data_IF_619069757799
#
_entry.id   IF_619069757799
#
_cell.length_a   1.000
_cell.length_b   1.000
_cell.length_c   1.000
_cell.angle_alpha   90.00
_cell.angle_beta   90.00
_cell.angle_gamma   90.00
#
_symmetry.space_group_name_H-M   'P 1'
#
loop_
_entity.id
_entity.type
_entity.pdbx_description
1 polymer ?
#
# COMPACT_ATOMS: atom_id res chain seq x y z
N UNK A 1 -8.58 -37.04 1.23
CA UNK A 1 -8.47 -37.07 0.26
C UNK A 1 -9.03 -38.37 -0.08
N UNK A 2 -8.09 -39.42 0.37
CA UNK A 2 -8.90 -41.08 0.29
C UNK A 2 -9.96 -41.37 0.94
N UNK A 3 -10.24 -40.95 2.41
CA UNK A 3 -11.56 -41.16 2.92
C UNK A 3 -12.94 -41.08 2.19
N UNK A 4 -12.44 -39.04 1.36
CA UNK A 4 -13.75 -38.93 1.04
C UNK A 4 -14.11 -39.77 -0.60
N UNK A 5 -13.36 -40.19 -1.49
CA UNK A 5 -13.23 -41.26 -1.94
C UNK A 5 -14.03 -42.37 -2.23
N UNK A 6 -13.36 -42.99 -1.04
CA UNK A 6 -14.13 -44.45 -0.90
C UNK A 6 -15.53 -44.27 -0.23
N UNK A 7 -16.02 -43.18 0.20
CA UNK A 7 -16.98 -42.76 1.04
C UNK A 7 -18.07 -42.04 -0.22
N UNK A 8 -17.62 -41.91 -1.43
CA UNK A 8 -18.43 -41.83 -2.98
C UNK A 8 -18.53 -42.81 -3.48
N UNK A 9 -17.17 -43.86 -3.60
CA UNK A 9 -17.75 -44.72 -4.12
C UNK A 9 -19.01 -45.98 -3.30
N UNK A 10 -18.81 -45.91 -1.90
CA UNK A 10 -19.47 -46.76 -1.36
C UNK A 10 -21.07 -46.14 -1.41
N UNK A 11 -21.29 -44.93 -1.76
CA UNK A 11 -22.42 -44.22 -1.69
C UNK A 11 -23.29 -44.91 -2.85
N UNK A 12 -22.06 -44.62 -4.03
CA UNK A 12 -23.00 -45.06 -5.68
C UNK A 12 -23.01 -46.48 -5.52
N UNK A 13 -22.58 -47.16 -4.89
CA UNK A 13 -22.32 -48.29 -5.02
C UNK A 13 -24.23 -48.61 -4.30
N UNK A 14 -23.90 -48.80 -3.41
CA UNK A 14 -25.02 -48.54 -2.64
C UNK A 14 -26.86 -48.20 -3.30
N UNK A 15 -26.93 -46.93 -3.91
CA UNK A 15 -27.78 -46.46 -4.57
C UNK A 15 -27.71 -47.63 -5.33
N UNK A 16 -26.48 -48.33 -6.60
CA UNK A 16 -26.86 -48.88 -7.72
C UNK A 16 -27.72 -50.06 -7.32
N UNK A 17 -26.61 -51.15 -6.26
CA UNK A 17 -27.50 -52.22 -5.60
C UNK A 17 -29.29 -51.99 -5.35
N UNK A 18 -29.67 -51.18 -4.56
CA UNK A 18 -30.59 -50.62 -3.92
C UNK A 18 -31.74 -50.37 -5.04
N UNK A 19 -31.23 -49.76 -6.14
CA UNK A 19 -32.10 -49.26 -7.12
C UNK A 19 -32.10 -50.59 -7.91
N UNK A 20 -31.20 -51.52 -8.12
CA UNK A 20 -31.27 -53.06 -8.83
C UNK A 20 -32.23 -53.80 -8.78
N UNK A 21 -32.23 -54.14 -6.79
CA UNK A 21 -33.20 -54.81 -6.01
C UNK A 21 -34.71 -54.27 -5.80
N UNK A 22 -34.80 -52.73 -5.94
CA UNK A 22 -36.04 -51.93 -5.59
C UNK A 22 -37.25 -52.55 -6.84
N UNK A 23 -36.47 -51.95 -8.00
CA UNK A 23 -37.01 -51.93 -9.49
C UNK A 23 -37.00 -53.04 -10.38
N UNK A 24 -38.28 -53.78 -10.43
CA UNK A 24 -38.56 -54.98 -11.07
C UNK A 24 -38.88 -54.81 -12.63
N UNK A 25 -38.50 -53.35 -13.30
CA UNK A 25 -39.23 -52.84 -14.23
C UNK A 25 -37.83 -52.49 -15.04
N UNK A 26 -36.83 -52.83 -16.11
CA UNK A 26 -35.99 -52.04 -16.94
C UNK A 26 -35.68 -50.79 -16.90
N UNK A 27 -37.32 -50.39 -17.27
CA UNK A 27 -37.47 -49.15 -17.89
C UNK A 27 -37.31 -47.61 -16.46
N UNK A 28 -37.57 -48.17 -15.18
CA UNK A 28 -37.64 -47.22 -13.99
C UNK A 28 -36.31 -47.28 -14.03
N UNK A 29 -35.37 -48.57 -13.96
CA UNK A 29 -33.72 -48.22 -14.06
C UNK A 29 -33.06 -46.89 -14.73
N UNK A 30 -33.80 -47.19 -15.77
CA UNK A 30 -33.12 -46.18 -17.37
C UNK A 30 -33.25 -45.30 -16.83
N UNK A 31 -34.59 -44.69 -15.83
CA UNK A 31 -35.06 -43.06 -16.01
C UNK A 31 -34.41 -42.79 -14.83
N UNK A 32 -34.25 -43.99 -13.89
CA UNK A 32 -33.13 -43.34 -12.26
C UNK A 32 -31.79 -42.78 -13.14
N UNK A 33 -31.22 -43.83 -14.11
CA UNK A 33 -29.81 -43.68 -14.56
C UNK A 33 -29.97 -42.31 -15.04
N UNK A 34 -31.10 -42.03 -15.93
CA UNK A 34 -30.84 -40.70 -16.69
C UNK A 34 -31.12 -39.53 -15.95
N UNK A 35 -32.17 -39.72 -14.55
CA UNK A 35 -32.37 -38.53 -13.43
C UNK A 35 -30.52 -38.17 -12.47
N UNK A 36 -29.73 -39.05 -12.49
CA UNK A 36 -28.54 -39.08 -12.19
C UNK A 36 -27.88 -38.33 -12.84
N UNK A 37 -27.91 -38.83 -13.90
CA UNK A 37 -26.76 -37.84 -14.97
C UNK A 37 -27.02 -36.48 -15.13
N UNK A 38 -28.73 -36.54 -15.57
CA UNK A 38 -28.96 -34.79 -15.23
C UNK A 38 -28.53 -34.07 -14.12
N UNK A 39 -28.85 -34.50 -12.86
CA UNK A 39 -28.37 -33.79 -11.91
C UNK A 39 -26.73 -33.79 -11.43
N UNK A 40 -26.07 -34.91 -12.17
CA UNK A 40 -24.48 -34.44 -12.02
C UNK A 40 -24.25 -33.98 -12.50
N UNK A 41 -24.41 -33.51 -14.15
CA UNK A 41 -24.53 -32.19 -15.10
C UNK A 41 -25.07 -30.95 -14.61
N UNK A 42 -26.28 -30.77 -13.70
CA UNK A 42 -26.57 -29.81 -13.52
C UNK A 42 -26.04 -29.33 -12.33
N UNK A 43 -25.17 -30.05 -11.61
CA UNK A 43 -23.98 -29.84 -10.57
C UNK A 43 -22.89 -29.52 -10.95
N UNK A 44 -22.60 -29.83 -11.88
CA UNK A 44 -21.49 -29.41 -12.49
C UNK A 44 -21.03 -28.17 -13.32
N UNK A 45 -22.49 -27.79 -13.38
CA UNK A 45 -22.59 -26.73 -14.36
C UNK A 45 -22.13 -25.72 -13.50
N UNK A 46 -23.31 -25.67 -12.26
CA UNK A 46 -23.38 -25.03 -11.36
C UNK A 46 -21.52 -24.57 -10.43
N UNK A 47 -21.66 -26.12 -10.63
CA UNK A 47 -20.20 -25.70 -9.56
C UNK A 47 -18.62 -25.10 -10.29
N UNK A 48 -19.24 -25.05 -11.75
CA UNK A 48 -18.24 -24.33 -12.63
C UNK A 48 -18.47 -23.06 -12.75
N UNK A 49 -19.77 -22.84 -12.69
CA UNK A 49 -20.21 -21.32 -13.10
C UNK A 49 -19.58 -20.36 -11.42
N UNK A 50 -19.79 -20.60 -10.59
CA UNK A 50 -19.78 -20.55 -9.07
C UNK A 50 -18.25 -20.50 -9.01
N UNK A 51 -17.07 -21.38 -9.45
CA UNK A 51 -15.72 -20.90 -9.15
C UNK A 51 -15.51 -20.50 -10.35
N UNK A 52 -16.29 -20.14 -11.21
CA UNK A 52 -15.38 -19.25 -12.84
C UNK A 52 -15.36 -18.11 -11.82
N UNK A 53 -17.10 -17.33 -11.20
CA UNK A 53 -16.98 -15.92 -10.76
C UNK A 53 -15.93 -15.82 -9.87
N UNK A 54 -16.07 -16.57 -8.83
CA UNK A 54 -14.93 -16.46 -7.99
C UNK A 54 -13.49 -16.30 -7.89
N UNK A 55 -12.81 -17.45 -8.63
CA UNK A 55 -11.47 -17.23 -9.49
C UNK A 55 -11.39 -16.15 -10.15
N UNK A 56 -12.07 -15.60 -10.68
CA UNK A 56 -12.12 -13.99 -11.34
C UNK A 56 -11.91 -12.82 -10.35
N UNK A 57 -12.62 -13.04 -9.67
CA UNK A 57 -12.70 -11.92 -8.51
C UNK A 57 -11.44 -11.93 -7.89
N UNK A 58 -10.89 -13.04 -7.28
CA UNK A 58 -9.62 -13.36 -6.71
C UNK A 58 -8.50 -12.65 -7.78
N UNK A 59 -8.19 -13.61 -9.13
CA UNK A 59 -7.44 -13.04 -9.57
C UNK A 59 -7.74 -11.06 -10.20
N UNK A 60 -8.25 -10.65 -9.88
CA UNK A 60 -8.67 -8.84 -9.52
C UNK A 60 -7.77 -8.52 -8.80
N UNK A 61 -8.14 -9.08 -7.57
CA UNK A 61 -7.76 -8.46 -6.29
C UNK A 61 -6.80 -8.63 -5.64
N UNK A 62 -5.69 -10.25 -6.46
CA UNK A 62 -4.49 -10.29 -6.25
C UNK A 62 -3.48 -9.60 -7.49
N UNK A 63 -4.28 -9.34 -8.50
CA UNK A 63 -3.80 -7.99 -9.61
C UNK A 63 -3.23 -6.95 -8.83
N UNK A 64 -4.60 -6.35 -8.41
CA UNK A 64 -4.52 -4.76 -7.72
C UNK A 64 -3.66 -4.92 -6.54
N UNK A 65 -3.35 -5.65 -5.67
CA UNK A 65 -2.59 -6.44 -4.45
C UNK A 65 -1.30 -5.82 -5.12
N UNK A 66 -0.40 -6.47 -6.21
CA UNK A 66 0.69 -6.67 -6.83
C UNK A 66 0.82 -5.14 -7.20
N UNK A 67 -0.05 -4.63 -8.04
CA UNK A 67 0.35 -2.97 -8.36
C UNK A 67 0.33 -2.32 -7.25
N UNK A 68 -0.36 -2.38 -5.84
CA UNK A 68 0.16 -1.50 -4.97
C UNK A 68 1.73 -1.68 -4.21
N UNK A 69 1.89 -3.59 -4.27
CA UNK A 69 3.07 -3.58 -3.84
C UNK A 69 4.24 -3.31 -4.92
N UNK A 70 4.00 -2.57 -6.19
CA UNK A 70 4.44 -1.68 -6.87
C UNK A 70 4.38 -0.25 -6.60
N UNK A 71 4.02 0.06 -5.75
CA UNK A 71 3.99 1.26 -4.89
C UNK A 71 2.89 2.34 -6.48
N UNK A 72 1.71 1.14 -6.75
CA UNK A 72 0.42 2.35 -7.42
C UNK A 72 -0.26 1.91 -6.74
N UNK A 73 -0.82 3.41 -5.89
CA UNK A 73 -1.63 3.18 -4.66
C UNK A 73 -2.86 3.99 -6.09
N UNK A 74 -3.19 4.25 -6.73
CA UNK A 74 -4.37 4.43 -7.36
C UNK A 74 -5.22 3.58 -7.95
N UNK A 75 -4.83 2.23 -7.84
CA UNK A 75 -5.22 0.95 -8.19
C UNK A 75 -6.88 1.03 -7.52
N UNK A 76 -7.99 0.47 -8.10
CA UNK A 76 -9.29 0.03 -7.55
C UNK A 76 -9.44 -0.99 -8.34
N UNK A 77 -10.32 -2.07 -7.15
CA UNK A 77 -10.74 -2.98 -7.88
C UNK A 77 -12.37 -3.07 -7.73
N UNK A 78 -12.92 -3.20 -8.89
CA UNK A 78 -14.34 -3.42 -9.38
C UNK A 78 -14.85 -4.26 -9.17
N UNK A 79 -15.80 -4.68 -8.35
CA UNK A 79 -16.35 -5.76 -8.52
C UNK A 79 -18.10 -5.83 -8.51
N UNK A 80 -18.75 -6.47 -8.97
CA UNK A 80 -20.71 -6.44 -9.04
C UNK A 80 -20.91 -6.95 -7.41
N UNK A 81 -21.95 -5.32 -6.95
CA UNK A 81 -22.41 -6.12 -5.67
C UNK A 81 -23.21 -6.98 -5.54
N UNK A 82 -23.22 -7.98 -6.36
CA UNK A 82 -23.72 -9.22 -6.28
C UNK A 82 -22.68 -10.64 -6.13
N UNK A 83 -21.40 -10.07 -6.16
CA UNK A 83 -20.40 -10.61 -6.05
C UNK A 83 -19.90 -11.16 -4.35
N UNK A 84 -19.91 -12.22 -4.11
CA UNK A 84 -18.96 -12.56 -2.58
C UNK A 84 -17.87 -11.47 -2.15
N UNK A 85 -17.20 -11.33 -2.91
CA UNK A 85 -16.00 -10.72 -2.57
C UNK A 85 -16.12 -9.19 -2.46
N UNK A 86 -17.44 -8.66 -3.10
CA UNK A 86 -17.07 -7.05 -3.22
C UNK A 86 -16.91 -6.45 -1.98
N UNK A 87 -17.53 -6.91 -0.56
CA UNK A 87 -16.86 -5.91 0.66
C UNK A 87 -15.18 -6.00 0.70
N UNK A 88 -14.72 -7.37 0.19
CA UNK A 88 -13.30 -7.02 0.25
C UNK A 88 -12.60 -6.47 -0.68
N UNK A 89 -13.11 -6.20 -1.67
CA UNK A 89 -12.76 -5.07 -2.87
C UNK A 89 -12.67 -3.49 -2.15
N UNK A 90 -14.14 -3.29 -1.47
CA UNK A 90 -14.31 -2.93 -0.82
C UNK A 90 -13.20 -1.97 0.23
N UNK A 91 -12.89 -2.99 0.50
CA UNK A 91 -11.67 -2.99 1.78
C UNK A 91 -10.79 -2.75 1.28
N UNK A 92 -10.36 -3.02 0.47
CA UNK A 92 -8.94 -3.37 -0.37
C UNK A 92 -8.95 -1.70 -1.24
N UNK A 93 -9.63 -1.54 -1.20
CA UNK A 93 -9.78 -0.09 -2.28
C UNK A 93 -9.55 1.32 -1.02
N UNK A 94 -10.15 1.05 0.19
CA UNK A 94 -9.95 1.61 1.41
C UNK A 94 -8.30 2.13 1.86
N UNK A 95 -8.18 0.61 1.61
CA UNK A 95 -7.05 0.83 1.86
C UNK A 95 -5.83 1.27 1.27
N UNK A 96 -5.65 1.10 -0.25
CA UNK A 96 -5.40 1.88 -1.55
C UNK A 96 -5.72 3.50 -0.98
N UNK A 97 -6.56 4.14 -1.16
CA UNK A 97 -7.37 5.58 -0.37
C UNK A 97 -6.15 5.72 0.64
N UNK A 98 -6.30 4.96 1.75
CA UNK A 98 -5.15 5.81 2.63
C UNK A 98 -3.59 5.79 2.37
N UNK A 99 -3.11 4.37 1.71
CA UNK A 99 -1.93 4.30 1.09
C UNK A 99 -1.42 5.79 0.35
N UNK A 100 -2.35 5.74 -0.63
CA UNK A 100 -2.50 6.78 -1.75
C UNK A 100 -2.39 8.08 -0.58
N UNK A 101 -3.10 8.87 0.55
CA UNK A 101 -3.21 9.83 1.29
C UNK A 101 -1.75 9.79 2.14
N UNK A 102 -2.02 8.95 2.43
CA UNK A 102 -0.23 8.89 3.68
C UNK A 102 1.14 9.00 2.70
N UNK A 103 1.38 8.66 1.49
CA UNK A 103 2.09 9.07 0.98
C UNK A 103 2.46 10.12 0.39
N UNK A 104 1.38 10.92 0.10
CA UNK A 104 0.51 12.09 -0.62
C UNK A 104 1.61 13.15 0.39
N UNK A 105 1.15 12.84 1.87
CA UNK A 105 1.21 13.57 3.18
C UNK A 105 2.94 13.81 3.21
N UNK A 106 3.33 12.35 3.11
CA UNK A 106 4.60 12.17 3.34
C UNK A 106 5.74 13.05 2.81
N UNK A 107 5.13 12.88 1.26
CA UNK A 107 6.01 13.61 -0.06
C UNK A 107 5.89 15.38 0.11
N UNK A 108 4.89 15.65 0.73
CA UNK A 108 4.64 16.89 1.00
C UNK A 108 5.55 17.69 2.56
N UNK A 109 5.57 16.74 3.26
CA UNK A 109 6.62 16.81 4.68
C UNK A 109 7.79 17.13 4.24
N UNK A 110 8.10 15.85 3.55
CA UNK A 110 10.08 15.82 3.46
C UNK A 110 10.14 16.99 2.14
N UNK A 111 9.46 17.40 1.51
CA UNK A 111 9.43 18.99 0.54
C UNK A 111 9.61 19.99 1.39
N UNK A 112 8.82 20.30 2.69
CA UNK A 112 8.32 21.34 3.63
C UNK A 112 10.17 21.18 4.47
N UNK A 113 10.41 20.06 4.59
CA UNK A 113 11.95 19.71 5.46
C UNK A 113 12.79 20.19 4.24
N UNK A 114 12.85 20.04 3.24
CA UNK A 114 13.70 20.33 2.45
C UNK A 114 13.90 22.08 2.01
N UNK A 115 12.47 22.28 1.35
CA UNK A 115 12.60 23.95 2.20
C UNK A 115 13.00 25.01 3.13
N UNK A 116 12.79 24.27 4.17
CA UNK A 116 13.53 24.60 5.23
C UNK A 116 14.85 24.59 5.31
N UNK A 117 15.68 23.45 5.58
CA UNK A 117 16.89 23.31 5.41
C UNK A 117 17.71 23.94 4.44
N UNK A 118 17.16 24.42 3.04
CA UNK A 118 17.32 25.55 2.43
C UNK A 118 17.52 26.79 2.51
N UNK A 119 16.13 27.11 3.29
CA UNK A 119 16.22 28.67 4.12
C UNK A 119 17.27 28.71 5.11
N UNK A 120 17.10 27.87 5.79
CA UNK A 120 18.25 27.87 7.11
C UNK A 120 19.67 27.87 7.01
N UNK A 121 19.74 27.47 5.84
CA UNK A 121 21.35 27.27 5.27
C UNK A 121 21.53 28.54 4.47
N UNK A 122 20.76 28.90 3.84
CA UNK A 122 20.63 30.54 3.40
C UNK A 122 21.22 31.23 4.44
N UNK A 123 20.19 31.85 5.39
CA UNK A 123 19.92 32.41 6.23
C UNK A 123 21.39 32.48 7.34
N UNK A 124 21.95 31.03 7.91
CA UNK A 124 23.32 30.67 8.29
C UNK A 124 24.20 31.41 7.71
N UNK A 125 24.41 31.31 6.10
CA UNK A 125 25.42 31.53 5.15
C UNK A 125 25.97 33.09 5.22
N UNK A 126 24.91 33.81 5.19
CA UNK A 126 25.00 35.23 4.91
C UNK A 126 26.39 35.74 6.41
N UNK A 127 25.41 35.61 7.91
CA UNK A 127 26.37 36.00 8.75
C UNK A 127 27.53 35.41 8.99
N UNK A 128 27.62 33.86 8.45
CA UNK A 128 28.93 33.50 8.64
C UNK A 128 29.98 33.98 7.35
N UNK A 129 29.34 34.14 6.38
CA UNK A 129 30.31 34.95 5.06
C UNK A 129 30.89 36.08 5.44
N UNK A 130 29.90 36.97 6.42
CA UNK A 130 30.77 38.74 7.11
C UNK A 130 31.05 38.41 8.43
N UNK A 131 31.40 37.52 8.93
CA UNK A 131 32.53 37.04 10.67
C UNK A 131 33.20 36.89 10.03
N UNK A 132 33.60 35.83 8.66
CA UNK A 132 34.85 35.35 8.16
C UNK A 132 35.35 36.58 7.35
N UNK A 133 34.86 37.44 6.51
CA UNK A 133 35.76 38.88 5.90
C UNK A 133 36.02 39.56 7.08
N UNK A 134 35.25 39.99 8.11
CA UNK A 134 35.71 40.75 9.16
C UNK A 134 37.08 40.49 9.84
N UNK A 135 37.01 38.81 10.37
CA UNK A 135 38.07 38.34 10.52
C UNK A 135 39.57 38.64 9.74
N UNK A 136 39.13 37.95 8.68
CA UNK A 136 39.95 38.01 7.55
C UNK A 136 40.97 39.35 7.72
N UNK A 137 39.91 40.66 7.62
CA UNK A 137 40.33 41.99 7.31
C UNK A 137 41.47 42.42 8.24
N UNK A 138 40.84 41.68 9.64
CA UNK A 138 41.99 42.26 10.51
C UNK A 138 43.34 41.54 11.10
N UNK A 139 43.14 40.10 10.37
CA UNK A 139 43.91 38.98 10.23
C UNK A 139 45.28 39.59 9.31
N UNK A 140 44.73 40.18 8.19
CA UNK A 140 45.39 40.66 7.03
C UNK A 140 46.20 42.23 7.20
N UNK A 141 45.75 42.45 8.58
CA UNK A 141 46.45 44.25 8.54
C UNK A 141 45.46 44.99 7.34
N UNK A 142 44.62 44.69 6.70
CA UNK A 142 43.79 45.95 6.02
C UNK A 142 43.24 46.87 7.07
N UNK A 143 42.25 46.15 8.11
CA UNK A 143 42.08 47.29 8.95
C UNK A 143 42.71 46.76 10.21
N UNK A 144 43.76 48.40 10.56
CA UNK A 144 44.74 48.46 11.44
C UNK A 144 44.30 49.56 12.57
N UNK A 145 43.40 50.48 12.11
CA UNK A 145 42.87 51.62 13.18
C UNK A 145 42.28 50.95 14.64
N UNK A 146 42.47 51.21 16.08
CA UNK A 146 41.92 50.32 17.15
C UNK A 146 40.25 50.76 17.34
N UNK A 147 39.84 51.95 16.48
CA UNK A 147 38.52 52.19 16.96
C UNK A 147 37.37 51.07 15.80
N UNK A 148 38.19 50.59 14.08
CA UNK A 148 37.59 49.97 13.48
C UNK A 148 37.75 48.84 13.98
N UNK A 149 38.95 48.08 14.47
CA UNK A 149 39.05 46.80 15.02
C UNK A 149 38.12 46.43 16.26
N UNK A 150 37.34 47.37 16.91
CA UNK A 150 36.60 47.22 18.04
C UNK A 150 35.44 47.14 17.18
N UNK A 151 35.25 48.25 16.59
CA UNK A 151 33.43 47.71 15.90
C UNK A 151 33.87 46.01 15.06
N UNK A 152 34.73 45.80 14.50
CA UNK A 152 34.36 43.99 13.74
C UNK A 152 34.43 43.84 14.80
N UNK A 153 35.16 43.36 16.13
CA UNK A 153 34.64 42.79 17.04
C UNK A 153 33.24 42.53 17.74
N UNK A 154 32.90 43.78 17.67
CA UNK A 154 31.44 44.27 17.85
C UNK A 154 30.30 43.48 17.33
N UNK A 155 30.62 43.85 15.82
CA UNK A 155 29.63 43.27 15.07
C UNK A 155 30.05 41.66 14.83
N UNK A 156 31.26 40.95 14.92
CA UNK A 156 31.67 39.53 15.06
C UNK A 156 30.23 38.93 16.09
N UNK A 157 30.60 39.51 17.39
CA UNK A 157 29.69 38.98 18.60
C UNK A 157 28.74 38.86 18.53
N UNK A 158 27.90 40.36 18.08
CA UNK A 158 26.42 40.40 17.90
C UNK A 158 25.76 39.29 16.54
N UNK A 159 26.59 39.07 15.84
CA UNK A 159 26.41 38.11 14.28
C UNK A 159 26.45 36.58 15.02
N UNK A 160 27.13 36.48 16.15
CA UNK A 160 27.07 35.07 16.45
C UNK A 160 26.23 34.77 17.64
N UNK A 161 26.22 35.86 18.24
CA UNK A 161 24.30 35.64 19.44
C UNK A 161 23.24 35.56 18.53
N UNK A 162 23.41 36.31 17.29
CA UNK A 162 22.13 36.12 16.52
C UNK A 162 22.22 34.58 15.83
N UNK A 163 23.21 34.07 15.29
CA UNK A 163 23.48 32.69 14.84
C UNK A 163 22.94 31.77 15.87
N UNK A 164 23.47 32.13 17.39
CA UNK A 164 22.56 31.17 18.47
C UNK A 164 21.75 30.75 18.51
N UNK A 165 21.22 32.29 18.49
CA UNK A 165 19.46 32.52 18.38
C UNK A 165 18.48 31.70 17.58
N UNK A 166 18.74 32.02 16.46
CA UNK A 166 18.23 31.08 14.90
C UNK A 166 18.61 29.80 15.33
N UNK A 167 19.63 29.03 15.96
CA UNK A 167 19.88 28.12 15.79
C UNK A 167 18.90 27.14 17.01
N UNK A 168 18.78 27.99 18.18
CA UNK A 168 18.02 27.72 19.02
C UNK A 168 16.40 27.70 18.99
N UNK A 169 16.00 28.77 17.81
CA UNK A 169 14.78 28.63 17.28
C UNK A 169 14.33 27.47 16.50
N UNK A 170 14.95 26.78 15.79
CA UNK A 170 15.18 25.71 14.99
C UNK A 170 15.05 24.35 15.70
N UNK A 171 15.55 24.61 16.58
CA UNK A 171 15.88 23.09 17.66
C UNK A 171 14.84 22.78 18.92
N UNK A 172 14.02 24.05 19.51
CA UNK A 172 12.81 24.33 19.77
C UNK A 172 11.45 23.62 19.37
#
# INVERSE_FOLDING_TARGET
LLAYSLGIVIAILNIYVTSRLMFVSTHDFLLLGLLLIFAALISASFGYLLASNITRSLWLLQKGAHQVALGDFSVRVDLNEADELADVAEAFNMMADELQRSFARQKEMEQARRDLIAAVSHDLRTPLTSIRAMIEAVADGVVTDPVMVQRYHTNIRSQTENLSNLINDLFD
#
